data_IF_194949312083
#
_entry.id   IF_194949312083
#
_cell.length_a   1.000
_cell.length_b   1.000
_cell.length_c   1.000
_cell.angle_alpha   90.00
_cell.angle_beta   90.00
_cell.angle_gamma   90.00
#
_symmetry.space_group_name_H-M   'P 1'
#
loop_
_entity.id
_entity.type
_entity.pdbx_description
1 polymer ?
#
# COMPACT_ATOMS: atom_id res chain seq x y z
N UNK A 1 10.06 5.91 1.85
CA UNK A 1 10.48 7.03 0.34
C UNK A 1 9.60 7.34 -0.80
N UNK A 2 9.39 8.11 -1.43
CA UNK A 2 8.22 8.37 -2.93
C UNK A 2 8.22 7.65 -3.68
N UNK A 3 6.82 6.72 -3.78
CA UNK A 3 6.16 5.57 -4.44
C UNK A 3 6.87 6.19 -5.82
N UNK A 4 6.44 5.00 -6.83
CA UNK A 4 7.10 4.93 -7.96
C UNK A 4 5.70 5.69 -9.15
N UNK A 5 4.92 6.27 -8.39
CA UNK A 5 4.07 7.18 -9.36
C UNK A 5 2.69 6.67 -10.14
N UNK A 6 3.00 4.97 -9.44
CA UNK A 6 1.44 4.09 -10.03
C UNK A 6 0.28 3.96 -9.24
N UNK A 7 0.29 5.16 -8.86
CA UNK A 7 -0.66 5.24 -7.48
C UNK A 7 -0.73 4.94 -6.00
N UNK A 8 0.60 4.84 -5.89
CA UNK A 8 1.35 4.10 -5.04
C UNK A 8 1.68 5.77 -4.27
N UNK A 9 1.78 5.99 -3.00
CA UNK A 9 2.24 7.36 -2.03
C UNK A 9 3.48 6.71 -1.64
N UNK A 10 3.82 5.77 -0.87
CA UNK A 10 5.15 5.46 -0.27
C UNK A 10 5.48 4.05 -0.47
N UNK A 11 6.86 3.80 -0.33
CA UNK A 11 7.51 2.72 -0.03
C UNK A 11 8.58 2.42 0.84
N UNK A 12 7.70 1.61 1.83
CA UNK A 12 8.50 1.38 3.36
C UNK A 12 9.11 0.21 3.26
N UNK A 13 10.61 0.17 4.28
CA UNK A 13 11.62 -1.01 4.34
C UNK A 13 11.25 -1.39 5.64
N UNK A 14 12.02 -2.63 5.48
CA UNK A 14 12.33 -3.59 6.97
C UNK A 14 13.54 -2.02 7.73
N UNK A 15 13.14 -2.23 8.98
CA UNK A 15 13.66 -1.67 9.79
C UNK A 15 15.46 -1.87 9.53
N UNK A 16 16.12 -1.15 8.89
CA UNK A 16 17.47 -1.12 9.01
C UNK A 16 18.25 -1.57 7.60
N UNK A 17 17.27 -2.05 6.52
CA UNK A 17 17.16 -2.12 5.79
C UNK A 17 17.17 -1.53 4.31
N UNK A 18 16.85 -0.01 4.89
CA UNK A 18 16.96 0.62 3.56
C UNK A 18 17.89 1.44 3.05
N UNK A 19 18.22 0.97 1.94
CA UNK A 19 19.40 1.09 0.29
C UNK A 19 20.45 -0.16 0.40
N UNK A 20 20.27 -1.19 1.32
CA UNK A 20 20.68 -2.35 0.88
C UNK A 20 19.30 -3.19 0.41
N UNK A 21 18.75 -3.58 0.79
CA UNK A 21 17.56 -4.00 0.61
C UNK A 21 15.81 -3.60 -0.32
N UNK A 22 15.29 -4.26 -1.09
CA UNK A 22 14.24 -2.88 -1.78
C UNK A 22 13.15 -3.45 -1.10
N UNK A 23 12.56 -2.36 -1.36
CA UNK A 23 11.07 -2.01 -0.16
C UNK A 23 10.08 -3.37 0.11
N UNK A 24 9.65 -3.59 1.04
CA UNK A 24 8.92 -4.57 1.45
C UNK A 24 7.64 -4.21 1.09
N UNK A 25 7.08 -3.48 1.29
CA UNK A 25 5.93 -2.69 1.52
C UNK A 25 5.76 -1.96 0.25
N UNK A 26 4.23 -1.27 -0.20
CA UNK A 26 3.88 -0.28 -0.86
C UNK A 26 2.96 0.15 -0.33
N UNK A 27 2.55 1.36 -0.12
CA UNK A 27 1.74 2.25 1.09
C UNK A 27 0.62 3.01 -0.10
N UNK A 28 -0.64 2.55 -0.09
CA UNK A 28 -1.55 3.26 -0.34
C UNK A 28 -2.66 3.91 0.79
N UNK A 29 -1.95 5.91 0.49
CA UNK A 29 -2.81 6.72 1.93
C UNK A 29 -4.49 6.97 1.41
N UNK A 30 -5.11 6.84 2.53
CA UNK A 30 -6.65 6.68 2.09
C UNK A 30 -7.26 7.60 2.87
N UNK A 31 -7.96 8.75 2.53
CA UNK A 31 -9.00 9.56 3.53
C UNK A 31 -9.91 9.03 3.98
N UNK A 32 -10.39 9.14 5.41
CA UNK A 32 -11.57 8.28 5.75
C UNK A 32 -12.46 9.16 5.21
N UNK A 33 -14.08 8.61 4.60
CA UNK A 33 -15.01 9.54 3.76
C UNK A 33 -14.85 10.31 2.65
N UNK A 34 -13.61 9.86 2.02
CA UNK A 34 -13.13 9.95 0.53
C UNK A 34 -13.94 8.48 0.07
N UNK A 35 -14.58 8.85 -1.10
CA UNK A 35 -14.51 7.62 -2.00
C UNK A 35 -13.18 7.17 -2.78
N UNK A 36 -13.03 5.76 -2.61
CA UNK A 36 -12.08 5.34 -3.77
C UNK A 36 -12.49 4.42 -4.23
N UNK A 37 -11.58 4.09 -5.90
CA UNK A 37 -12.57 3.57 -6.91
C UNK A 37 -11.80 1.94 -6.72
N UNK A 38 -12.89 1.25 -6.11
CA UNK A 38 -12.09 -0.36 -6.49
C UNK A 38 -10.89 -1.20 -7.22
N UNK A 39 -11.90 -0.64 -8.47
CA UNK A 39 -10.98 -0.91 -9.51
C UNK A 39 -9.62 -0.54 -9.40
N UNK A 40 -9.11 0.61 -9.21
CA UNK A 40 -7.94 1.39 -8.66
C UNK A 40 -7.01 0.58 -7.87
N UNK A 41 -7.79 0.47 -6.68
CA UNK A 41 -7.56 -0.38 -5.70
C UNK A 41 -6.92 -1.74 -6.05
N UNK A 42 -7.32 -2.47 -6.62
CA UNK A 42 -7.15 -4.25 -7.29
C UNK A 42 -6.09 -3.65 -8.73
N UNK A 43 -6.50 -3.23 -9.41
CA UNK A 43 -4.93 -2.82 -10.06
C UNK A 43 -3.86 -2.40 -9.29
N UNK A 44 -3.66 -1.99 -8.44
CA UNK A 44 -2.38 -1.30 -7.46
C UNK A 44 -2.16 -2.93 -6.70
N UNK A 45 -3.05 -3.28 -6.44
CA UNK A 45 -2.67 -4.36 -5.76
C UNK A 45 -2.11 -6.00 -6.28
N UNK A 46 -2.67 -6.00 -7.57
CA UNK A 46 -2.06 -6.54 -8.89
C UNK A 46 -0.68 -6.27 -9.14
N UNK A 47 -0.27 -5.11 -9.17
CA UNK A 47 0.68 -4.12 -9.39
C UNK A 47 1.57 -4.93 -8.64
N UNK A 48 1.55 -4.73 -7.26
CA UNK A 48 2.48 -5.00 -6.06
C UNK A 48 2.79 -6.11 -5.63
N UNK A 49 1.81 -7.23 -5.78
CA UNK A 49 2.04 -8.78 -5.79
C UNK A 49 2.96 -8.93 -7.27
N UNK A 50 2.49 -8.32 -8.36
CA UNK A 50 3.93 -9.03 -9.25
C UNK A 50 5.08 -8.17 -9.37
N UNK A 51 5.46 -7.35 -8.52
CA UNK A 51 5.93 -6.98 -7.64
C UNK A 51 6.86 -8.04 -6.32
N UNK A 52 6.39 -8.96 -6.10
CA UNK A 52 6.72 -9.35 -5.09
C UNK A 52 6.62 -8.60 -3.35
N UNK A 53 6.01 -7.65 -3.66
CA UNK A 53 5.54 -6.23 -2.80
C UNK A 53 4.25 -6.39 -1.81
N UNK A 54 3.89 -6.63 -0.65
CA UNK A 54 3.34 -6.32 0.21
C UNK A 54 2.22 -4.92 -0.30
N UNK A 55 0.90 -5.00 -0.50
CA UNK A 55 0.20 -3.70 -0.41
C UNK A 55 -0.27 -3.22 0.83
N UNK A 56 -0.37 -2.00 1.29
CA UNK A 56 -0.85 -1.92 2.98
C UNK A 56 -1.16 -0.40 2.72
N UNK A 57 -3.00 -0.72 3.13
CA UNK A 57 -3.68 0.58 2.90
C UNK A 57 -3.32 1.76 4.18
N UNK A 58 -3.10 2.82 4.42
CA UNK A 58 -2.85 3.93 5.20
C UNK A 58 -4.07 4.49 5.39
N UNK A 59 -5.02 4.38 6.13
CA UNK A 59 -6.46 4.73 6.46
C UNK A 59 -6.19 5.95 7.37
N UNK A 60 -6.27 7.17 6.77
CA UNK A 60 -5.99 8.66 8.15
C UNK A 60 -7.38 9.15 8.20
N UNK A 61 -7.98 8.93 9.33
CA UNK A 61 -9.18 9.39 10.07
C UNK A 61 -9.27 11.34 9.90
N UNK A 62 -10.44 11.95 10.43
CA UNK A 62 -10.05 13.23 10.14
C UNK A 62 -9.81 13.57 12.16
N UNK A 63 -9.07 13.07 12.32
CA UNK A 63 -8.41 13.38 13.16
C UNK A 63 -6.80 13.18 13.22
N UNK A 64 -6.74 12.53 12.11
CA UNK A 64 -5.07 12.76 11.89
C UNK A 64 -4.62 11.12 12.38
N UNK A 65 -5.27 10.35 13.42
CA UNK A 65 -4.83 8.98 13.45
C UNK A 65 -5.04 7.97 12.11
N UNK A 66 -3.56 6.89 12.51
CA UNK A 66 -3.84 6.27 10.90
C UNK A 66 -3.95 4.71 11.61
N UNK A 67 -4.62 4.05 10.37
CA UNK A 67 -4.67 2.61 10.92
C UNK A 67 -4.18 2.38 9.71
N UNK A 68 -3.51 0.58 9.54
CA UNK A 68 -2.89 0.18 8.56
C UNK A 68 -3.84 -1.40 7.98
N UNK A 69 -3.85 -1.30 6.97
CA UNK A 69 -4.56 -2.48 6.83
C UNK A 69 -3.86 -3.35 5.81
N UNK A 70 -3.62 -4.84 6.02
CA UNK A 70 -2.80 -5.43 4.99
C UNK A 70 -4.05 -6.09 3.76
N UNK A 71 -3.40 -6.15 2.24
CA UNK A 71 -4.84 -6.26 1.86
C UNK A 71 -4.34 -7.26 0.79
N UNK A 72 -4.87 -8.30 0.67
CA UNK A 72 -4.27 -9.74 -0.52
C UNK A 72 -5.12 -10.21 -1.20
N UNK A 73 -5.39 -10.86 -2.12
CA UNK A 73 -6.29 -11.65 -2.72
C UNK A 73 -6.12 -12.69 -2.12
N UNK A 74 -8.02 -13.13 -1.79
CA UNK A 74 -8.48 -14.45 -1.11
C UNK A 74 -8.78 -15.39 -2.45
N UNK A 75 -7.59 -16.36 -2.58
CA UNK A 75 -8.42 -17.60 -3.32
C UNK A 75 -8.64 -18.65 -2.36
N UNK A 76 -10.13 -18.75 -2.58
CA UNK A 76 -10.34 -20.16 -1.43
C UNK A 76 -10.47 -21.31 -2.60
N UNK A 77 -9.95 -22.03 -2.09
CA UNK A 77 -10.07 -23.43 -2.66
C UNK A 77 -11.37 -24.28 -2.42
#
# INVERSE_FOLDING_TARGET
RGGFGWGVDFRAYERGKYGEETARYLILSIQEGKPISLEDTVRVLRQSQSLKKELVLAVMNRRGEIVYYSISELTMK
#
